data_IF_123184367346
#
_entry.id   IF_123184367346
#
_cell.length_a   1.000
_cell.length_b   1.000
_cell.length_c   1.000
_cell.angle_alpha   90.00
_cell.angle_beta   90.00
_cell.angle_gamma   90.00
#
_symmetry.space_group_name_H-M   'P 1'
#
loop_
_entity.id
_entity.type
_entity.pdbx_description
1 polymer ?
#
# COMPACT_ATOMS: atom_id res chain seq x y z
N UNK A 1 13.43 14.56 -4.88
CA UNK A 1 12.59 13.99 -6.14
C UNK A 1 12.47 15.48 -6.80
N UNK A 2 12.80 15.89 -7.97
CA UNK A 2 12.63 16.94 -8.83
C UNK A 2 12.32 17.00 -9.81
N UNK A 3 11.36 15.75 -10.23
CA UNK A 3 10.91 15.64 -11.73
C UNK A 3 9.31 15.59 -11.34
N UNK A 4 8.77 16.57 -12.30
CA UNK A 4 7.32 16.35 -11.62
C UNK A 4 6.43 15.45 -12.50
N UNK A 5 7.26 14.40 -13.35
CA UNK A 5 6.63 13.34 -13.82
C UNK A 5 6.51 11.96 -12.54
N UNK A 6 7.81 12.06 -11.79
CA UNK A 6 7.41 11.45 -10.46
C UNK A 6 6.40 11.34 -9.32
N UNK A 7 6.17 12.89 -9.27
CA UNK A 7 5.25 12.94 -8.50
C UNK A 7 3.60 12.54 -9.22
N UNK A 8 3.43 12.78 -10.32
CA UNK A 8 2.47 12.26 -11.22
C UNK A 8 2.14 10.51 -10.70
N UNK A 9 3.08 9.80 -10.63
CA UNK A 9 2.92 8.29 -10.67
C UNK A 9 2.67 8.44 -9.06
N UNK A 10 3.34 9.12 -7.99
CA UNK A 10 3.46 8.84 -6.91
C UNK A 10 1.70 9.26 -6.23
N UNK A 11 1.29 10.08 -6.96
CA UNK A 11 -0.02 10.58 -6.89
C UNK A 11 -1.29 9.80 -7.16
N UNK A 12 -0.88 9.42 -8.53
CA UNK A 12 -1.82 8.05 -9.39
C UNK A 12 -1.74 6.87 -8.38
N UNK A 13 -0.92 6.37 -8.13
CA UNK A 13 -0.75 4.82 -7.18
C UNK A 13 -1.37 5.20 -5.88
N UNK A 14 -0.95 6.24 -5.13
CA UNK A 14 -1.30 6.66 -3.65
C UNK A 14 -3.02 6.82 -4.33
N UNK A 15 -3.57 7.37 -5.02
CA UNK A 15 -5.15 7.44 -5.10
C UNK A 15 -5.46 6.16 -6.00
N UNK A 16 -4.61 5.02 -6.13
CA UNK A 16 -5.57 4.12 -6.95
C UNK A 16 -5.73 2.86 -5.75
N UNK A 17 -4.60 2.92 -4.93
CA UNK A 17 -4.74 2.90 -3.40
C UNK A 17 -6.07 3.18 -2.39
N UNK A 18 -5.68 4.73 -2.37
CA UNK A 18 -6.56 4.75 -1.65
C UNK A 18 -8.62 4.75 -2.03
N UNK A 19 -8.40 4.89 -3.00
CA UNK A 19 -10.37 4.48 -3.74
C UNK A 19 -10.36 2.73 -3.20
N UNK A 20 -9.11 1.98 -3.47
CA UNK A 20 -9.66 0.21 -2.85
C UNK A 20 -9.65 0.59 -1.22
N UNK A 21 -8.78 1.23 -0.92
CA UNK A 21 -9.45 1.49 0.73
C UNK A 21 -10.44 2.08 1.22
N UNK A 22 -11.14 2.49 0.00
CA UNK A 22 -12.61 3.50 0.32
C UNK A 22 -13.78 1.98 -0.03
N UNK A 23 -13.44 1.62 -1.43
CA UNK A 23 -14.28 0.91 -2.15
C UNK A 23 -14.81 -0.34 -1.17
N UNK A 24 -13.59 -1.26 -1.27
CA UNK A 24 -13.31 -2.65 -0.69
C UNK A 24 -13.29 -2.29 0.65
N UNK A 25 -12.82 -1.41 1.56
CA UNK A 25 -13.19 -1.22 2.73
C UNK A 25 -13.86 -1.16 3.19
N UNK A 26 -15.04 -0.77 2.43
CA UNK A 26 -16.27 -0.51 3.29
C UNK A 26 -17.61 -1.57 2.77
N UNK A 27 -16.54 -2.55 1.69
CA UNK A 27 -17.75 -4.06 1.09
C UNK A 27 -17.12 -4.92 2.28
N UNK A 28 -16.09 -5.06 2.02
CA UNK A 28 -15.12 -6.20 3.24
C UNK A 28 -15.80 -5.84 5.16
N UNK A 29 -15.81 -4.96 5.05
CA UNK A 29 -15.80 -4.86 6.60
C UNK A 29 -17.38 -5.09 6.80
N UNK A 30 -18.07 -4.57 5.79
CA UNK A 30 -19.73 -4.50 6.18
C UNK A 30 -20.03 -5.78 5.92
N UNK A 31 -19.39 -6.52 5.23
CA UNK A 31 -20.08 -8.19 5.20
C UNK A 31 -19.19 -8.97 6.24
N UNK A 32 -18.32 -8.58 6.72
CA UNK A 32 -18.10 -9.38 7.83
C UNK A 32 -16.95 -10.06 7.33
N UNK A 33 -16.24 -9.79 6.17
CA UNK A 33 -15.44 -10.85 5.79
C UNK A 33 -14.13 -11.45 6.53
N UNK A 34 -14.28 -12.26 7.16
CA UNK A 34 -13.00 -13.38 7.60
C UNK A 34 -11.48 -12.72 6.88
N UNK A 35 -10.33 -11.88 7.66
CA UNK A 35 -9.77 -11.77 6.87
C UNK A 35 -9.27 -10.40 5.46
N UNK A 36 -10.82 -9.81 6.24
CA UNK A 36 -10.62 -8.52 5.21
C UNK A 36 -9.01 -7.13 5.17
N UNK A 37 -8.76 -7.28 6.18
CA UNK A 37 -7.42 -6.84 6.36
C UNK A 37 -5.94 -7.63 5.85
N UNK A 38 -6.10 -8.77 5.26
CA UNK A 38 -4.99 -9.27 4.39
C UNK A 38 -5.42 -8.61 3.15
N UNK A 39 -6.86 -8.34 2.48
CA UNK A 39 -6.84 -8.64 1.00
C UNK A 39 -6.49 -6.98 0.65
N UNK A 40 -6.64 -5.96 1.95
CA UNK A 40 -6.23 -4.94 1.54
C UNK A 40 -4.85 -4.59 1.69
N UNK A 41 -4.13 -5.40 2.58
CA UNK A 41 -2.88 -5.48 2.75
C UNK A 41 -2.01 -5.99 1.18
N UNK A 42 -2.53 -7.03 1.15
CA UNK A 42 -1.96 -7.88 -0.72
C UNK A 42 -2.20 -6.49 -1.53
N UNK A 43 -3.39 -5.69 -2.25
CA UNK A 43 -3.91 -4.91 -3.00
C UNK A 43 -2.68 -4.12 -2.54
N UNK A 44 -2.01 -3.63 -1.42
CA UNK A 44 -1.35 -2.17 -0.87
C UNK A 44 -0.08 -2.64 -1.32
N UNK A 45 0.32 -3.76 -1.37
CA UNK A 45 1.44 -4.33 -1.64
C UNK A 45 1.66 -4.53 -3.15
N UNK A 46 1.09 -5.21 -3.76
CA UNK A 46 0.62 -5.23 -4.95
C UNK A 46 1.34 -3.76 -5.70
N UNK A 47 0.56 -2.62 -5.31
CA UNK A 47 0.54 -1.76 -5.78
C UNK A 47 1.82 -0.72 -5.94
N UNK A 48 2.22 -0.64 -4.67
CA UNK A 48 3.27 -0.18 -4.12
C UNK A 48 4.54 -1.20 -5.05
N UNK A 49 4.31 -2.48 -5.30
CA UNK A 49 5.55 -3.31 -5.84
C UNK A 49 5.15 -2.55 -7.42
N UNK A 50 3.97 -2.49 -7.78
CA UNK A 50 4.08 -1.30 -9.68
C UNK A 50 4.51 -0.28 -9.25
N UNK A 51 4.77 0.51 -8.31
CA UNK A 51 4.62 1.95 -8.19
C UNK A 51 6.60 1.42 -7.96
N UNK A 52 7.37 0.81 -6.99
CA UNK A 52 8.71 0.45 -7.24
C UNK A 52 9.01 -0.50 -8.23
N UNK A 53 8.32 -1.11 -9.49
CA UNK A 53 8.60 -1.06 -10.91
C UNK A 53 8.52 -0.03 -11.89
N UNK A 54 7.99 1.21 -11.27
CA UNK A 54 8.12 2.12 -12.16
C UNK A 54 8.79 3.54 -12.04
N UNK A 55 8.63 3.41 -10.51
CA UNK A 55 9.93 4.50 -9.65
C UNK A 55 10.84 3.44 -8.59
N UNK A 56 11.91 3.21 -8.91
CA UNK A 56 12.66 2.63 -7.90
C UNK A 56 13.31 3.75 -6.95
N UNK A 57 12.66 4.42 -6.56
CA UNK A 57 13.19 5.57 -5.34
C UNK A 57 13.15 5.22 -3.93
N UNK A 58 14.32 5.02 -2.55
CA UNK A 58 13.77 5.56 -1.51
C UNK A 58 12.73 6.74 -1.23
N UNK A 59 12.08 6.14 -0.36
CA UNK A 59 10.62 7.07 0.15
C UNK A 59 9.66 7.40 -0.87
N UNK A 60 9.75 6.75 -2.01
CA UNK A 60 8.31 6.39 -3.42
C UNK A 60 6.88 5.96 -2.67
N UNK A 61 7.25 4.76 -1.92
CA UNK A 61 6.08 4.37 -1.43
C UNK A 61 5.38 4.20 0.27
N UNK A 62 6.04 5.02 1.12
CA UNK A 62 5.89 5.94 2.04
C UNK A 62 4.82 6.88 1.66
N UNK A 63 5.47 8.13 0.56
CA UNK A 63 4.85 8.90 -0.53
C UNK A 63 3.36 8.54 -0.55
N UNK A 64 3.96 6.98 -1.36
CA UNK A 64 2.18 6.68 -2.18
C UNK A 64 1.48 6.40 -1.02
N UNK A 65 1.91 5.91 0.21
CA UNK A 65 1.13 5.58 1.41
C UNK A 65 0.46 7.07 2.30
N UNK A 66 1.53 8.10 2.23
CA UNK A 66 1.00 9.16 2.66
C UNK A 66 -0.34 9.59 1.95
N UNK A 67 -0.51 9.19 0.52
CA UNK A 67 -1.29 9.73 -0.65
C UNK A 67 -2.32 9.21 -0.11
N UNK A 68 -2.34 7.65 -0.01
CA UNK A 68 -3.83 6.53 0.16
C UNK A 68 -4.52 7.00 1.69
N UNK A 69 -3.57 7.71 2.48
CA UNK A 69 -4.04 8.19 3.61
C UNK A 69 -4.95 9.18 3.27
N UNK A 70 -4.28 10.19 2.38
CA UNK A 70 -5.11 11.87 2.33
C UNK A 70 -6.43 11.56 2.01
N UNK A 71 -6.49 11.03 0.95
CA UNK A 71 -7.03 9.97 -0.03
C UNK A 71 -8.45 9.54 0.53
N UNK A 72 -8.38 8.37 1.27
CA UNK A 72 -9.06 7.91 2.45
C UNK A 72 -10.32 8.77 3.73
N UNK A 73 -8.82 9.52 4.06
CA UNK A 73 -9.56 11.01 4.97
C UNK A 73 -10.49 11.74 4.07
N UNK A 74 -9.98 12.42 3.01
CA UNK A 74 -10.98 13.43 2.31
C UNK A 74 -11.86 12.83 2.11
N UNK A 75 -12.41 11.24 1.60
CA UNK A 75 -13.62 10.77 1.17
C UNK A 75 -14.71 10.07 1.65
N UNK A 76 -13.38 9.51 2.88
CA UNK A 76 -14.71 8.84 4.24
C UNK A 76 -14.37 8.74 5.98
N UNK A 77 -15.09 8.66 6.54
CA UNK A 77 -15.36 8.97 7.80
C UNK A 77 -13.69 8.67 8.64
N UNK A 78 -13.16 9.07 9.54
CA UNK A 78 -11.90 9.24 9.84
C UNK A 78 -11.76 7.91 10.80
N UNK A 79 -11.48 6.58 10.09
CA UNK A 79 -11.30 5.74 11.34
C UNK A 79 -9.43 5.90 11.53
N UNK A 80 -9.09 6.32 12.41
CA UNK A 80 -7.78 6.56 12.67
C UNK A 80 -6.53 5.08 12.69
N UNK A 81 -7.39 4.14 13.18
CA UNK A 81 -6.85 2.80 13.20
C UNK A 81 -6.45 2.23 11.68
N UNK A 82 -7.33 2.23 10.75
CA UNK A 82 -7.14 2.13 9.44
C UNK A 82 -5.87 2.78 8.45
N UNK A 83 -6.09 4.49 8.95
CA UNK A 83 -5.06 5.45 8.45
C UNK A 83 -3.79 4.99 8.99
N UNK A 84 -3.75 4.30 9.80
CA UNK A 84 -2.44 3.86 10.88
C UNK A 84 -1.61 2.73 10.11
N UNK A 85 -2.81 2.08 9.52
CA UNK A 85 -2.45 0.64 9.27
C UNK A 85 -1.55 0.87 8.11
N UNK A 86 -2.50 1.82 7.01
CA UNK A 86 -2.28 2.57 5.76
C UNK A 86 -0.53 2.68 5.61
N UNK A 87 -0.64 3.72 6.33
CA UNK A 87 0.70 4.45 6.65
C UNK A 87 1.98 3.56 7.41
N UNK A 88 1.43 2.68 8.18
CA UNK A 88 2.80 1.70 8.18
C UNK A 88 3.13 0.44 7.56
N UNK A 89 2.26 0.27 6.37
CA UNK A 89 2.33 -0.76 5.62
C UNK A 89 3.04 -0.03 4.11
N UNK A 90 2.93 1.44 4.17
CA UNK A 90 3.69 2.15 3.33
C UNK A 90 4.91 2.01 3.90
N UNK A 91 5.55 2.66 4.93
CA UNK A 91 6.65 3.04 5.63
C UNK A 91 7.65 1.77 5.53
N UNK A 92 6.79 0.43 6.31
CA UNK A 92 8.01 -0.44 5.79
C UNK A 92 8.34 -1.31 4.73
N UNK A 93 7.43 -0.72 4.03
CA UNK A 93 7.60 -1.46 2.59
C UNK A 93 8.09 -0.74 1.90
N UNK A 94 8.38 0.48 2.37
CA UNK A 94 9.64 1.37 1.69
C UNK A 94 10.80 0.94 2.05
N UNK A 95 11.11 0.89 3.42
CA UNK A 95 12.12 0.58 3.96
C UNK A 95 12.69 -0.96 3.61
N UNK A 96 12.17 -1.81 3.49
CA UNK A 96 12.44 -3.33 2.82
C UNK A 96 12.99 -2.80 1.14
N UNK A 97 12.02 -2.68 0.31
CA UNK A 97 11.83 -2.33 -1.06
C UNK A 97 13.37 -1.59 -1.24
N UNK A 98 13.82 -0.44 -0.52
CA UNK A 98 15.03 0.63 -0.47
C UNK A 98 16.44 -0.18 -0.53
N UNK A 99 15.74 -1.32 0.60
CA UNK A 99 16.98 -2.32 1.17
C UNK A 99 17.38 -3.53 0.35
N UNK A 100 16.66 -3.87 -0.50
CA UNK A 100 16.07 -5.12 -1.06
C UNK A 100 16.14 -5.49 -2.58
N UNK A 101 16.02 -4.34 -3.09
CA UNK A 101 14.97 -3.56 -4.47
C UNK A 101 15.66 -2.45 -5.00
N UNK A 102 16.58 -1.75 -4.45
CA UNK A 102 16.66 -0.60 -5.23
C UNK A 102 17.52 0.02 -6.61
N UNK A 103 18.05 -1.66 -6.52
CA UNK A 103 18.93 -1.27 -7.92
C UNK A 103 18.55 -2.74 -9.17
N UNK A 104 17.37 -3.40 -8.40
CA UNK A 104 16.84 -4.32 -9.73
C UNK A 104 16.23 -3.40 -10.14
N UNK A 105 16.28 -4.57 -11.67
CA UNK A 105 15.60 -4.04 -13.26
C UNK A 105 14.48 -4.87 -13.19
N UNK A 106 14.21 -6.43 -12.90
CA UNK A 106 13.96 -7.39 -13.17
C UNK A 106 13.79 -8.36 -12.29
N UNK A 107 12.16 -8.86 -12.06
CA UNK A 107 12.22 -9.72 -10.99
C UNK A 107 13.10 -10.73 -10.33
N UNK A 108 13.20 -11.09 -9.19
CA UNK A 108 13.76 -11.54 -8.26
C UNK A 108 13.51 -11.82 -7.23
N UNK A 109 13.52 -13.25 -6.15
CA UNK A 109 13.43 -13.66 -4.81
C UNK A 109 13.55 -12.92 -4.05
N UNK A 110 14.46 -11.36 -4.10
CA UNK A 110 14.51 -9.96 -2.86
C UNK A 110 13.14 -9.48 -3.08
N UNK A 111 12.60 -9.11 -4.38
CA UNK A 111 10.82 -9.41 -4.29
C UNK A 111 10.04 -9.69 -3.70
N UNK A 112 10.03 -11.02 -3.79
CA UNK A 112 8.90 -11.66 -3.02
C UNK A 112 9.45 -11.83 -1.25
N UNK A 113 11.01 -11.45 -1.34
CA UNK A 113 11.28 -11.26 0.71
C UNK A 113 10.68 -10.04 1.09
N UNK A 114 11.06 -8.94 -0.03
CA UNK A 114 10.42 -7.63 0.16
C UNK A 114 9.02 -8.21 0.68
N UNK A 115 8.10 -8.36 0.41
CA UNK A 115 6.87 -8.08 0.66
C UNK A 115 6.51 -9.14 1.91
N UNK A 116 7.73 -10.06 1.53
CA UNK A 116 6.95 -11.20 3.53
C UNK A 116 7.08 -10.07 4.54
N UNK A 117 8.50 -9.77 4.59
CA UNK A 117 9.46 -8.80 5.31
C UNK A 117 8.25 -7.55 5.62
N UNK A 118 7.67 -7.09 4.81
CA UNK A 118 7.02 -5.53 4.85
C UNK A 118 5.59 -6.43 5.28
N UNK A 119 5.07 -7.70 4.91
CA UNK A 119 4.03 -8.23 5.54
C UNK A 119 4.53 -8.31 6.84
N UNK A 120 4.93 -8.89 7.33
CA UNK A 120 5.17 -9.06 9.14
C UNK A 120 5.70 -7.70 9.70
N UNK A 121 6.52 -6.81 8.62
CA UNK A 121 7.14 -5.58 9.46
C UNK A 121 5.57 -4.30 9.83
N UNK A 122 5.18 -4.48 8.62
CA UNK A 122 3.58 -3.41 8.73
C UNK A 122 2.44 -3.97 9.46
N UNK A 123 2.39 -5.46 9.85
CA UNK A 123 1.57 -5.73 10.97
C UNK A 123 1.58 -5.71 12.35
N UNK A 124 3.46 -5.67 12.04
CA UNK A 124 3.96 -5.74 13.65
C UNK A 124 3.93 -4.06 14.48
N UNK A 125 4.50 -3.27 12.95
CA UNK A 125 4.44 -1.88 13.55
C UNK A 125 3.11 -1.09 14.09
N UNK A 126 2.30 -1.38 12.71
CA UNK A 126 0.79 -0.78 13.42
C UNK A 126 0.27 -1.69 14.72
N UNK A 127 0.50 -2.90 14.94
CA UNK A 127 -0.06 -3.53 16.07
C UNK A 127 0.74 -3.21 17.44
N UNK A 128 2.13 -3.03 17.46
CA UNK A 128 2.95 -2.32 18.65
C UNK A 128 2.20 -0.93 18.91
N UNK A 129 2.47 -0.26 17.65
CA UNK A 129 1.76 1.37 17.65
C UNK A 129 0.56 1.56 18.31
N UNK A 130 -0.32 0.56 17.56
CA UNK A 130 -1.59 0.98 18.27
C UNK A 130 -1.70 0.57 19.24
N UNK A 131 -1.60 -0.38 19.86
CA UNK A 131 -1.79 -1.19 21.17
C UNK A 131 -0.51 -0.41 22.27
N UNK A 132 0.51 -0.15 22.28
CA UNK A 132 1.40 0.47 23.25
C UNK A 132 1.81 1.74 23.46
N UNK A 133 1.54 3.18 22.13
CA UNK A 133 2.17 3.79 21.67
C UNK A 133 0.73 4.72 22.00
N UNK A 134 0.03 4.25 21.08
CA UNK A 134 -1.68 5.15 20.84
C UNK A 134 -2.91 4.68 21.79
N UNK A 135 -2.12 3.49 22.53
CA UNK A 135 -3.21 2.96 23.34
C UNK A 135 -4.70 3.04 22.91
N UNK A 136 -5.02 2.36 21.98
CA UNK A 136 -6.25 2.47 21.58
C UNK A 136 -7.31 1.45 21.98
N UNK A 137 -8.15 1.82 22.90
CA UNK A 137 -9.32 0.79 23.55
C UNK A 137 -9.52 -0.41 23.17
N UNK A 138 -9.78 -0.54 22.09
CA UNK A 138 -10.20 -2.09 21.64
C UNK A 138 -9.30 -3.06 21.37
N UNK A 139 -7.54 -1.99 21.13
CA UNK A 139 -6.39 -3.01 21.04
C UNK A 139 -5.44 -3.38 22.70
N UNK A 140 -5.83 -2.68 23.07
CA UNK A 140 -5.44 -2.83 24.24
C UNK A 140 -6.56 -3.39 25.43
N UNK A 141 -7.70 -3.86 25.35
CA UNK A 141 -8.88 -4.73 25.47
C UNK A 141 -8.21 -5.99 25.18
N UNK A 142 -8.38 -6.36 23.64
CA UNK A 142 -7.40 -7.56 23.66
C UNK A 142 -5.87 -8.31 24.15
N UNK A 143 -4.97 -6.99 24.56
CA UNK A 143 -4.03 -7.33 25.28
C UNK A 143 -2.99 -8.06 23.93
N UNK A 144 -1.69 -8.75 24.48
CA UNK A 144 -0.62 -9.46 23.88
C UNK A 144 -1.05 -10.49 22.90
N UNK A 145 -2.60 -11.04 23.04
CA UNK A 145 -2.83 -11.83 22.78
C UNK A 145 -3.60 -11.95 21.06
N UNK A 146 -3.96 -10.38 21.20
CA UNK A 146 -4.55 -10.13 19.62
C UNK A 146 -3.35 -9.29 19.11
N UNK A 147 -2.23 -8.37 19.91
CA UNK A 147 -1.49 -8.32 18.84
C UNK A 147 -0.50 -9.76 18.60
N UNK A 148 0.16 -10.56 19.17
CA UNK A 148 0.55 -11.63 18.71
C UNK A 148 -0.02 -12.61 17.41
N UNK A 149 -1.56 -12.50 17.59
CA UNK A 149 -2.64 -13.11 16.32
C UNK A 149 -2.26 -12.15 15.33
N UNK A 150 -2.46 -10.72 15.26
CA UNK A 150 -2.45 -9.93 14.33
C UNK A 150 -1.67 -10.16 13.39
N UNK A 151 0.13 -10.16 14.14
CA UNK A 151 1.40 -10.46 13.42
C UNK A 151 1.10 -11.66 13.06
N UNK A 152 1.66 -12.91 13.54
CA UNK A 152 2.02 -14.03 13.62
C UNK A 152 0.44 -14.74 12.94
N UNK A 153 -0.65 -14.11 12.83
CA UNK A 153 -1.58 -15.16 11.91
C UNK A 153 -2.36 -14.47 10.68
N UNK A 154 -2.92 -12.98 10.69
CA UNK A 154 -2.97 -12.30 9.88
C UNK A 154 -2.21 -11.92 9.12
N UNK A 155 -1.11 -11.39 9.53
CA UNK A 155 0.21 -11.20 8.97
C UNK A 155 0.86 -12.52 8.13
N UNK A 156 0.87 -13.44 8.70
CA UNK A 156 0.97 -14.59 8.00
C UNK A 156 0.23 -14.89 6.38
N UNK A 157 -0.85 -14.96 6.44
CA UNK A 157 -1.55 -14.95 5.56
C UNK A 157 -1.52 -13.52 4.59
N UNK A 158 -1.18 -12.36 4.56
CA UNK A 158 -0.74 -11.21 3.98
C UNK A 158 0.41 -11.63 3.47
N UNK A 159 1.68 -12.35 4.18
CA UNK A 159 2.94 -12.71 3.80
C UNK A 159 2.80 -13.67 2.62
N UNK A 160 1.91 -14.50 2.68
CA UNK A 160 1.93 -15.61 1.38
C UNK A 160 1.23 -15.05 0.42
N UNK A 161 0.27 -14.10 0.20
CA UNK A 161 -0.31 -13.44 -0.70
C UNK A 161 0.79 -12.29 -1.41
N UNK A 162 1.65 -12.01 -0.43
CA UNK A 162 2.97 -11.18 -1.10
C UNK A 162 3.87 -11.44 -1.60
N UNK A 163 4.34 -13.09 -1.20
CA UNK A 163 5.00 -13.85 -1.95
C UNK A 163 4.84 -13.51 -3.79
N UNK A 164 3.79 -13.61 -3.97
CA UNK A 164 3.25 -13.53 -5.28
C UNK A 164 2.94 -12.35 -5.68
N UNK A 165 2.00 -11.64 -5.10
CA UNK A 165 1.73 -10.18 -5.33
C UNK A 165 2.70 -8.97 -5.55
N UNK A 166 4.06 -9.31 -4.53
CA UNK A 166 4.90 -8.30 -4.85
C UNK A 166 5.85 -8.19 -6.10
N UNK A 167 6.10 -9.73 -6.53
CA UNK A 167 7.13 -9.90 -7.94
C UNK A 167 5.88 -9.66 -8.70
N UNK A 168 4.99 -9.74 -8.83
CA UNK A 168 4.09 -10.03 -9.91
C UNK A 168 3.28 -8.19 -9.80
N UNK A 169 3.42 -7.01 -9.45
CA UNK A 169 3.18 -5.63 -9.09
C UNK A 169 4.82 -5.33 -9.83
N UNK A 170 5.56 -5.73 -9.67
CA UNK A 170 6.82 -5.13 -9.44
C UNK A 170 6.87 -5.49 -10.94
N UNK A 171 7.26 -6.74 -11.39
CA UNK A 171 6.99 -6.98 -13.36
C UNK A 171 6.22 -5.91 -13.96
N UNK A 172 5.22 -5.72 -13.25
CA UNK A 172 3.87 -5.16 -13.89
C UNK A 172 4.41 -3.81 -14.24
N UNK A 173 4.95 -3.37 -13.23
CA UNK A 173 5.90 -1.84 -12.79
C UNK A 173 6.87 -1.58 -13.75
N UNK A 174 7.73 -2.81 -13.65
CA UNK A 174 8.80 -2.56 -14.78
C UNK A 174 8.27 -2.77 -16.04
N UNK A 175 7.88 -3.38 -17.04
CA UNK A 175 6.92 -3.87 -17.80
C UNK A 175 6.65 -2.49 -18.78
N UNK A 176 5.36 -1.97 -18.12
CA UNK A 176 4.81 -1.04 -18.04
C UNK A 176 5.43 0.08 -18.32
N UNK A 177 6.30 0.20 -17.08
CA UNK A 177 7.82 1.82 -17.15
C UNK A 177 7.90 1.81 -18.31
N UNK A 178 8.78 0.77 -18.84
CA UNK A 178 9.58 0.74 -20.06
C UNK A 178 8.41 1.25 -21.31
N UNK A 179 6.80 0.48 -21.19
CA UNK A 179 6.12 1.73 -22.30
C UNK A 179 5.97 2.93 -22.20
N UNK A 180 5.72 3.29 -20.99
CA UNK A 180 5.35 4.55 -20.47
C UNK A 180 6.71 5.65 -20.71
N UNK A 181 7.64 5.21 -20.78
CA UNK A 181 8.93 6.02 -21.09
C UNK A 181 9.05 6.41 -22.99
N UNK A 182 8.26 5.26 -23.58
CA UNK A 182 8.12 5.72 -25.27
C UNK A 182 7.50 6.68 -25.34
N UNK A 183 6.12 7.21 -24.95
CA UNK A 183 5.07 7.81 -24.84
C UNK A 183 5.02 8.75 -23.50
N UNK A 184 6.06 9.71 -23.12
CA UNK A 184 5.72 10.27 -22.06
C UNK A 184 4.64 11.21 -22.19
N UNK A 185 4.64 11.71 -23.01
CA UNK A 185 2.93 13.12 -23.13
C UNK A 185 1.92 12.16 -22.70
N UNK A 186 1.34 11.34 -23.23
CA UNK A 186 0.26 10.36 -23.19
C UNK A 186 -0.02 9.54 -22.06
N UNK A 187 1.53 9.24 -21.71
CA UNK A 187 1.18 8.69 -20.48
C UNK A 187 0.98 9.51 -18.87
N UNK A 188 1.41 10.45 -19.39
CA UNK A 188 1.07 11.69 -17.77
C UNK A 188 -0.54 12.46 -18.22
N UNK A 189 -0.78 12.33 -19.37
CA UNK A 189 -1.92 12.81 -19.47
C UNK A 189 -2.99 11.78 -18.87
N UNK A 190 -2.40 10.56 -19.61
CA UNK A 190 -3.65 9.59 -18.55
C UNK A 190 -3.39 9.03 -17.18
N UNK A 191 -2.09 9.85 -16.73
CA UNK A 191 -2.58 9.47 -15.40
C UNK A 191 -3.56 10.43 -14.68
N UNK A 192 -2.79 11.79 -14.82
CA UNK A 192 -3.20 12.77 -14.47
C UNK A 192 -5.16 12.70 -14.84
N UNK A 193 -5.84 12.69 -15.87
CA UNK A 193 -7.43 12.20 -15.99
C UNK A 193 -7.39 10.51 -15.31
N UNK A 194 -6.98 9.80 -15.28
CA UNK A 194 -6.94 8.89 -14.25
C UNK A 194 -7.10 9.20 -12.90
N UNK A 195 -5.94 9.96 -12.37
CA UNK A 195 -6.46 10.55 -10.64
C UNK A 195 -7.73 11.66 -10.50
N UNK A 196 -8.43 12.40 -11.80
CA UNK A 196 -9.02 13.41 -11.86
C UNK A 196 -10.30 12.27 -11.57
N UNK A 197 -10.61 11.35 -12.07
CA UNK A 197 -11.68 10.00 -12.31
C UNK A 197 -11.46 9.72 -11.08
N UNK A 198 -10.71 9.03 -10.59
CA UNK A 198 -10.52 8.24 -9.14
C UNK A 198 -10.71 9.09 -7.98
N UNK A 199 -10.56 10.72 -8.55
CA UNK A 199 -10.94 11.57 -7.13
C UNK A 199 -12.49 12.02 -7.13
N UNK A 200 -12.70 11.96 -7.96
CA UNK A 200 -14.51 12.48 -8.26
C UNK A 200 -14.91 11.35 -8.01
N UNK A 201 -14.77 9.71 -8.17
CA UNK A 201 -15.36 8.52 -8.11
C UNK A 201 -15.60 8.51 -6.24
N UNK A 202 -14.08 8.83 -6.08
CA UNK A 202 -13.89 8.85 -4.57
C UNK A 202 -14.96 9.64 -3.29
N UNK A 203 -15.21 10.77 -4.32
CA UNK A 203 -15.97 11.83 -3.03
C UNK A 203 -17.62 11.29 -3.60
N UNK A 204 -18.09 10.53 -4.77
CA UNK A 204 -19.45 10.20 -5.07
C UNK A 204 -19.91 8.58 -4.37
N UNK A 205 -18.57 7.80 -4.23
CA UNK A 205 -18.86 7.12 -3.57
C UNK A 205 -18.58 6.75 -1.68
N UNK A 206 -17.74 7.61 -1.73
CA UNK A 206 -17.19 7.85 -0.25
C UNK A 206 -18.47 8.11 0.77
#
# INVERSE_FOLDING_TARGET
>A
MRNFKNWAWLFLFGSLWGINEVIFGKILFKDSMLFATVWLAAWAFFMLAIARGVLNKPGSSTVIGIFAVIFKLANTAPFFCHLLGIFALGLVFDVFSTFLMKNERKVSYRSSLSGVLSAYGGFALFALVITYFVRYEYWIAGGLAKVIHHIFVIGSFAALIAIVAVPLGYWIGVSGGALAERRPRWTYAGALVGVVIIWTLGRIIG
#
